data_IF_865019923836
#
_entry.id   IF_865019923836
#
_cell.length_a   1.000
_cell.length_b   1.000
_cell.length_c   1.000
_cell.angle_alpha   90.00
_cell.angle_beta   90.00
_cell.angle_gamma   90.00
#
_symmetry.space_group_name_H-M   'P 1'
#
loop_
_entity.id
_entity.type
_entity.pdbx_description
1 polymer ?
#
# COMPACT_ATOMS: atom_id res chain seq x y z
N UNK A 1 4.39 -20.37 -0.07
CA UNK A 1 4.38 -19.02 -0.20
C UNK A 1 2.83 -18.43 -0.67
N UNK A 2 3.03 -17.04 -0.06
CA UNK A 2 1.75 -16.16 -0.29
C UNK A 2 2.03 -15.46 -1.51
N UNK A 3 1.56 -15.96 -2.86
CA UNK A 3 1.30 -15.28 -4.06
C UNK A 3 1.05 -13.94 -4.21
N UNK A 4 -0.48 -13.70 -4.02
CA UNK A 4 -1.41 -12.26 -3.95
C UNK A 4 -2.23 -12.31 -3.36
N UNK A 5 -2.90 -11.25 -2.95
CA UNK A 5 -3.88 -10.85 -2.38
C UNK A 5 -5.01 -11.83 -2.30
N UNK A 6 -5.36 -12.18 -3.27
CA UNK A 6 -6.51 -13.58 -2.75
C UNK A 6 -5.56 -14.52 -2.25
N UNK A 7 -4.66 -14.88 -2.28
CA UNK A 7 -4.25 -16.23 -1.37
C UNK A 7 -4.23 -15.60 -0.14
N UNK A 8 -3.51 -14.63 0.11
CA UNK A 8 -3.74 -13.50 1.51
C UNK A 8 -4.55 -13.07 1.96
N UNK A 9 -5.90 -12.99 1.42
CA UNK A 9 -7.04 -12.68 1.84
C UNK A 9 -7.83 -14.19 2.66
N UNK A 10 -7.62 -15.16 1.79
CA UNK A 10 -7.97 -17.02 1.81
C UNK A 10 -7.48 -16.98 3.05
N UNK A 11 -6.48 -17.03 3.78
CA UNK A 11 -4.60 -17.45 4.72
C UNK A 11 -5.82 -16.19 5.82
N UNK A 12 -5.99 -15.38 5.32
CA UNK A 12 -6.26 -14.32 6.76
C UNK A 12 -7.82 -14.53 7.04
N UNK A 13 -8.99 -15.11 6.16
CA UNK A 13 -10.04 -15.22 6.72
C UNK A 13 -10.05 -16.79 7.48
N UNK A 14 -8.93 -17.90 6.98
CA UNK A 14 -8.72 -18.76 7.49
C UNK A 14 -7.84 -18.61 9.04
N UNK A 15 -7.24 -17.75 9.34
CA UNK A 15 -6.75 -17.55 10.41
C UNK A 15 -7.77 -16.68 11.98
N UNK A 16 -8.35 -15.92 11.37
CA UNK A 16 -9.68 -15.85 12.33
C UNK A 16 -9.42 -14.08 12.19
N UNK A 17 -10.17 -13.54 13.12
CA UNK A 17 -10.63 -12.40 13.32
C UNK A 17 -9.42 -11.15 13.29
N UNK A 18 -8.55 -11.66 14.14
CA UNK A 18 -7.44 -10.68 13.85
C UNK A 18 -6.35 -10.55 13.05
N UNK A 19 -6.60 -11.58 11.49
CA UNK A 19 -5.71 -11.77 10.47
C UNK A 19 -6.44 -10.72 9.00
N UNK A 20 -5.61 -9.88 9.33
CA UNK A 20 -5.89 -8.46 7.88
C UNK A 20 -4.57 -9.17 6.83
N UNK A 21 -5.10 -8.38 5.36
CA UNK A 21 -3.90 -8.34 4.38
C UNK A 21 -3.09 -7.04 4.40
N UNK A 22 -1.81 -7.63 4.36
CA UNK A 22 -0.76 -6.34 4.24
C UNK A 22 -0.83 -6.40 2.44
N UNK A 23 -0.57 -4.69 2.10
CA UNK A 23 -0.85 -4.92 0.95
C UNK A 23 0.78 -3.43 0.61
N UNK A 24 1.69 -4.14 -0.11
CA UNK A 24 3.00 -3.82 -0.39
C UNK A 24 3.00 -3.37 -1.97
N UNK A 25 3.10 -2.02 -2.39
CA UNK A 25 3.28 -2.12 -3.60
C UNK A 25 4.20 -2.13 -4.31
N UNK A 26 5.08 -2.62 -3.71
CA UNK A 26 5.97 -3.61 -4.90
C UNK A 26 5.64 -5.07 -4.97
N UNK A 27 4.82 -5.78 -4.80
CA UNK A 27 4.97 -7.72 -4.34
C UNK A 27 3.37 -7.93 -5.73
N UNK A 28 3.50 -7.25 -6.40
CA UNK A 28 2.37 -7.11 -7.63
C UNK A 28 2.84 -7.55 -8.66
N UNK A 29 2.13 -8.33 -9.41
CA UNK A 29 2.33 -8.59 -10.83
C UNK A 29 2.99 -7.11 -12.11
N UNK A 30 3.28 -7.29 -13.03
CA UNK A 30 3.59 -6.08 -14.09
C UNK A 30 2.13 -5.62 -14.43
N UNK A 31 2.05 -4.30 -14.11
CA UNK A 31 0.66 -3.67 -14.85
C UNK A 31 -0.92 -3.71 -13.76
N UNK A 32 -0.13 -4.49 -12.92
CA UNK A 32 -1.77 -4.90 -11.91
C UNK A 32 -2.06 -3.69 -11.35
N UNK A 33 -3.45 -3.52 -11.54
CA UNK A 33 -4.03 -2.12 -10.79
C UNK A 33 -4.32 -2.38 -9.15
N UNK A 34 -3.22 -1.95 -8.32
CA UNK A 34 -3.25 -2.18 -7.26
C UNK A 34 -4.24 -1.10 -6.43
N UNK A 35 -4.83 0.15 -6.96
CA UNK A 35 -5.98 0.52 -6.36
C UNK A 35 -7.26 -0.43 -6.38
N UNK A 36 -7.63 -0.98 -7.73
CA UNK A 36 -8.77 -1.65 -7.51
C UNK A 36 -8.40 -3.12 -6.12
N UNK A 37 -7.44 -3.52 -6.21
CA UNK A 37 -7.29 -4.34 -4.99
C UNK A 37 -7.62 -3.81 -3.64
N UNK A 38 -6.96 -2.13 -3.09
CA UNK A 38 -6.92 -1.70 -2.24
C UNK A 38 -8.82 -1.58 -2.06
N UNK A 39 -9.32 -1.33 -2.71
CA UNK A 39 -10.98 -0.97 -3.46
C UNK A 39 -11.81 -2.62 -2.81
N UNK A 40 -11.14 -3.90 -2.99
CA UNK A 40 -11.69 -5.07 -2.72
C UNK A 40 -11.42 -5.41 -1.42
N UNK A 41 -10.38 -5.31 -0.72
CA UNK A 41 -9.74 -5.20 0.35
C UNK A 41 -10.84 -4.42 1.25
N UNK A 42 -11.01 -3.53 1.37
CA UNK A 42 -11.68 -2.40 2.22
C UNK A 42 -13.05 -2.83 1.82
N UNK A 43 -13.52 -3.49 0.85
CA UNK A 43 -15.23 -3.51 0.70
C UNK A 43 -15.09 -4.99 1.70
N UNK A 44 -14.00 -5.58 1.91
CA UNK A 44 -13.87 -7.03 2.49
C UNK A 44 -14.22 -6.86 4.27
N UNK A 45 -13.31 -5.33 4.26
CA UNK A 45 -13.09 -5.29 5.61
C UNK A 45 -11.89 -6.00 6.20
N UNK A 46 -10.85 -6.44 5.08
CA UNK A 46 -9.45 -7.30 5.43
C UNK A 46 -7.97 -6.36 4.84
N UNK A 47 -8.48 -5.10 4.73
CA UNK A 47 -7.29 -4.73 4.53
C UNK A 47 -6.41 -4.22 5.81
N UNK A 48 -4.92 -4.28 6.31
CA UNK A 48 -4.86 -3.90 7.47
C UNK A 48 -4.11 -3.02 7.78
N UNK A 49 -2.94 -2.86 6.56
CA UNK A 49 -1.79 -2.06 6.21
C UNK A 49 -1.08 -2.13 5.02
N UNK A 50 -0.48 -1.32 5.09
CA UNK A 50 0.66 -1.19 3.63
C UNK A 50 1.88 -0.91 3.92
N UNK A 51 2.58 -1.50 2.79
CA UNK A 51 4.31 -1.11 2.82
C UNK A 51 4.77 -0.58 1.79
N UNK A 52 4.71 0.71 1.45
CA UNK A 52 4.90 1.80 0.83
C UNK A 52 6.40 1.76 0.31
N UNK A 53 6.62 1.64 -1.18
CA UNK A 53 7.54 2.32 -1.75
C UNK A 53 7.05 2.17 -3.34
N UNK A 54 8.24 2.33 -4.18
CA UNK A 54 7.47 2.50 -5.26
C UNK A 54 8.52 1.40 -6.29
N UNK A 55 8.43 1.53 -7.79
CA UNK A 55 9.11 0.32 -8.23
C UNK A 55 8.78 0.86 -9.94
N UNK A 56 9.71 -0.14 -11.03
CA UNK A 56 9.15 -0.21 -12.10
C UNK A 56 9.27 -1.59 -12.48
N UNK A 57 10.06 -2.80 -12.04
CA UNK A 57 10.17 -3.61 -12.24
C UNK A 57 10.25 -5.12 -11.52
N UNK A 58 10.19 -5.05 -10.08
CA UNK A 58 9.73 -5.78 -9.16
C UNK A 58 9.43 -5.53 -7.95
N UNK A 59 9.93 -5.96 -6.53
CA UNK A 59 10.07 -5.32 -5.66
C UNK A 59 11.50 -4.48 -5.28
N UNK A 60 11.42 -3.34 -6.52
CA UNK A 60 12.67 -2.64 -6.32
C UNK A 60 12.97 -1.74 -5.12
N UNK A 61 12.01 -1.72 -4.11
CA UNK A 61 11.71 -0.69 -2.77
C UNK A 61 12.67 0.67 -3.12
N UNK A 62 11.88 1.41 -4.06
CA UNK A 62 12.44 2.74 -4.02
C UNK A 62 11.93 3.37 -3.42
N UNK A 63 11.89 4.93 -3.22
CA UNK A 63 11.48 6.00 -2.82
C UNK A 63 10.12 6.48 -2.82
N UNK A 64 9.11 6.65 -2.32
CA UNK A 64 7.75 6.29 -2.35
C UNK A 64 6.94 7.62 -3.29
N UNK A 65 6.67 7.18 -4.87
CA UNK A 65 6.31 8.30 -5.33
C UNK A 65 7.77 8.85 -6.40
N UNK A 66 8.79 7.86 -6.43
CA UNK A 66 9.39 8.57 -7.61
C UNK A 66 9.58 8.15 -9.31
N UNK A 67 8.92 7.00 -8.92
CA UNK A 67 8.51 6.37 -10.59
C UNK A 67 7.05 6.77 -10.62
N UNK A 68 6.25 6.18 -10.45
CA UNK A 68 4.58 6.96 -10.19
C UNK A 68 3.85 7.09 -9.51
N UNK A 69 4.29 8.89 -8.91
CA UNK A 69 3.39 9.20 -7.55
C UNK A 69 2.05 9.14 -8.20
N UNK A 70 1.27 8.88 -9.19
CA UNK A 70 -0.20 9.16 -9.61
C UNK A 70 -0.51 7.40 -8.70
N UNK A 71 0.24 6.96 -8.75
CA UNK A 71 -0.42 5.22 -8.21
C UNK A 71 -0.91 5.64 -6.43
N UNK A 72 0.26 5.85 -6.15
CA UNK A 72 0.34 6.21 -4.77
C UNK A 72 -0.86 7.27 -4.00
N UNK A 73 -1.14 8.18 -5.48
CA UNK A 73 -2.26 9.44 -5.05
C UNK A 73 -3.36 8.31 -5.22
N UNK A 74 -3.91 7.53 -6.36
CA UNK A 74 -4.80 6.77 -6.32
C UNK A 74 -4.90 5.77 -5.44
N UNK A 75 -4.16 5.55 -4.54
CA UNK A 75 -4.31 4.29 -3.21
C UNK A 75 -5.04 5.01 -2.21
N UNK A 76 -4.67 6.26 -2.30
CA UNK A 76 -5.14 7.17 -0.91
C UNK A 76 -6.30 7.67 -1.20
N UNK A 77 -6.81 8.15 -2.81
CA UNK A 77 -8.30 7.76 -3.00
C UNK A 77 -8.90 7.42 -2.61
N UNK A 78 -9.08 5.84 -2.86
CA UNK A 78 -10.01 4.74 -2.42
C UNK A 78 -9.93 4.47 -1.12
N UNK A 79 -9.24 5.07 -0.29
CA UNK A 79 -9.22 4.68 1.34
C UNK A 79 -9.96 6.18 1.52
N UNK A 80 -9.96 6.76 0.87
CA UNK A 80 -10.67 8.63 1.51
C UNK A 80 -12.11 8.39 0.78
N UNK A 81 -11.96 8.04 -0.43
CA UNK A 81 -13.67 7.55 -0.91
C UNK A 81 -14.46 6.96 -0.25
N UNK A 82 -13.52 5.42 0.18
CA UNK A 82 -14.51 4.37 1.03
C UNK A 82 -14.97 5.00 2.31
N UNK A 83 -13.85 5.18 3.38
CA UNK A 83 -14.07 6.25 4.14
C UNK A 83 -15.42 7.52 4.36
N UNK A 84 -15.23 8.35 3.20
CA UNK A 84 -16.27 9.01 2.93
C UNK A 84 -17.52 8.45 2.66
N UNK A 85 -17.62 7.92 2.05
CA UNK A 85 -18.75 6.78 1.49
C UNK A 85 -19.51 6.13 3.09
N UNK A 86 -18.51 5.17 4.25
CA UNK A 86 -19.23 5.00 5.31
C UNK A 86 -19.51 5.23 6.34
N UNK A 87 -19.18 6.93 6.13
CA UNK A 87 -18.40 8.01 7.54
C UNK A 87 -17.92 7.50 8.62
N UNK A 88 -16.81 6.74 8.32
CA UNK A 88 -16.20 6.05 9.21
C UNK A 88 -14.98 6.10 8.68
N UNK A 89 -13.54 6.30 10.05
CA UNK A 89 -12.09 6.15 9.33
C UNK A 89 -11.96 5.00 8.98
N UNK A 90 -11.15 4.34 8.29
CA UNK A 90 -10.55 3.09 8.24
C UNK A 90 -9.16 2.67 9.46
N UNK A 91 -9.08 1.73 9.92
CA UNK A 91 -8.04 1.76 10.73
C UNK A 91 -6.83 0.48 10.14
N UNK A 92 -6.16 1.28 9.14
CA UNK A 92 -5.18 0.90 8.49
C UNK A 92 -3.94 1.54 9.12
N UNK A 93 -3.02 0.58 9.39
CA UNK A 93 -1.29 0.65 9.71
C UNK A 93 -0.69 1.34 8.09
N UNK A 94 0.18 2.17 8.05
CA UNK A 94 0.99 2.94 6.90
C UNK A 94 2.26 3.00 7.78
N UNK A 95 3.07 2.11 6.79
CA UNK A 95 4.54 1.75 7.07
C UNK A 95 4.56 2.02 5.67
N UNK A 96 6.57 2.25 6.08
CA UNK A 96 7.29 2.45 4.87
C UNK A 96 8.55 1.45 4.89
N UNK A 97 8.20 1.07 3.70
CA UNK A 97 9.34 -0.74 3.35
C UNK A 97 9.84 -0.49 1.90
N UNK A 98 11.24 0.45 2.22
CA UNK A 98 12.14 0.82 1.15
C UNK A 98 13.57 0.34 1.58
N UNK A 99 14.45 0.32 0.51
CA UNK A 99 16.27 -0.05 0.36
C UNK A 99 16.64 1.22 -0.07
N UNK A 100 17.07 1.94 0.78
CA UNK A 100 18.25 3.32 0.22
C UNK A 100 19.52 2.51 -0.17
N UNK A 101 19.84 2.15 -1.20
CA UNK A 101 20.96 1.58 -1.81
C UNK A 101 21.95 2.78 -2.31
N UNK A 102 21.55 3.90 -3.17
CA UNK A 102 22.11 4.67 -3.70
C UNK A 102 22.34 6.59 -2.67
N UNK A 103 21.07 6.23 -1.97
CA UNK A 103 20.83 7.68 -1.54
C UNK A 103 21.19 7.56 0.13
N UNK A 104 21.42 9.08 0.78
CA UNK A 104 21.55 8.60 2.14
C UNK A 104 20.27 8.59 2.63
N UNK A 105 20.11 7.43 3.69
CA UNK A 105 19.10 6.92 4.59
C UNK A 105 18.07 8.30 4.74
N UNK A 106 18.61 8.30 5.89
CA UNK A 106 17.79 10.08 6.74
C UNK A 106 16.97 10.59 5.62
N UNK A 107 17.91 11.44 4.44
CA UNK A 107 17.01 12.20 3.45
C UNK A 107 16.17 11.51 2.28
N UNK A 108 16.47 10.35 1.99
CA UNK A 108 15.05 9.27 1.65
C UNK A 108 14.23 8.87 2.16
N UNK A 109 14.30 8.74 3.60
CA UNK A 109 12.84 8.48 4.52
C UNK A 109 12.78 10.19 4.86
N UNK A 110 12.93 11.12 4.67
CA UNK A 110 12.40 12.72 4.95
C UNK A 110 12.03 12.59 4.03
N UNK A 111 12.13 12.42 2.61
CA UNK A 111 11.45 12.23 1.32
C UNK A 111 10.50 11.72 0.88
N UNK A 112 10.68 10.80 1.75
CA UNK A 112 9.79 9.74 1.08
C UNK A 112 8.26 9.96 2.34
N UNK A 113 8.72 10.36 3.40
CA UNK A 113 7.45 11.02 4.34
C UNK A 113 6.68 12.23 4.00
N UNK A 114 7.31 13.15 3.39
CA UNK A 114 6.95 14.29 2.59
C UNK A 114 6.08 14.09 1.53
N UNK A 115 6.97 13.36 0.62
CA UNK A 115 6.13 13.22 -0.43
C UNK A 115 4.56 11.91 -0.02
N UNK A 116 4.85 10.96 0.80
CA UNK A 116 3.55 10.28 1.42
C UNK A 116 2.20 11.51 2.00
N UNK A 117 2.83 12.78 2.98
CA UNK A 117 1.77 13.67 3.09
C UNK A 117 1.31 14.10 2.07
N UNK A 118 2.09 14.69 1.28
CA UNK A 118 2.07 15.80 -0.15
C UNK A 118 0.55 15.08 -1.02
N UNK A 119 0.67 13.56 -1.33
CA UNK A 119 0.06 12.84 -2.28
C UNK A 119 -1.37 12.68 -1.43
N UNK A 120 -1.45 12.32 0.06
CA UNK A 120 -2.70 11.71 0.87
C UNK A 120 -3.57 13.49 0.80
N UNK A 121 -2.73 14.61 1.53
CA UNK A 121 -3.81 15.49 1.64
C UNK A 121 -4.57 16.35 0.32
#
# INVERSE_FOLDING_TARGET
DIADWGMALLLAKAAGPQAYVLVDTGHHYQAQNIEQIVGWLLHHKMIGGFHFNDRRYADDDLTLGSIDPYQVFRIFHEILAFEAENGATTDIAFMVDQSHNLKGKIEAMIQTVCSAQELYA
#
